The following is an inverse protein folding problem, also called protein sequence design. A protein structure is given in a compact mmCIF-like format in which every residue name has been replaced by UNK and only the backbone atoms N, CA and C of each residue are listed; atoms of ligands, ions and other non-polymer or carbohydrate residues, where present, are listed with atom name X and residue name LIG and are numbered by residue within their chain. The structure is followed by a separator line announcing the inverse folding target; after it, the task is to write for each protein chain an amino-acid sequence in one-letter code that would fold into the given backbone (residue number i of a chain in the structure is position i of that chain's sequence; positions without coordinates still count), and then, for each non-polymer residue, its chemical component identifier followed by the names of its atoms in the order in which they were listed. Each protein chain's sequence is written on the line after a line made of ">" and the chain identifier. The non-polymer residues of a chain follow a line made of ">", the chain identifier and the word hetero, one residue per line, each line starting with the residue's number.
data_IF_555349720076
#
_entry.id   IF_555349720076
#
_cell.length_a   1.000
_cell.length_b   1.000
_cell.length_c   1.000
_cell.angle_alpha   90.00
_cell.angle_beta   90.00
_cell.angle_gamma   90.00
#
_symmetry.space_group_name_H-M   'P 1'
#
loop_
_entity.id
_entity.type
_entity.pdbx_description
1 polymer ?
#
# COMPACT_ATOMS: atom_id res chain seq x y z
N UNK A 1 -6.37 -11.91 -2.04
CA UNK A 1 -6.65 -10.53 -2.56
C UNK A 1 -5.92 -10.73 -4.24
N UNK A 2 -4.66 -10.59 -4.30
CA UNK A 2 -3.91 -10.20 -5.36
C UNK A 2 -4.72 -11.22 -7.27
N UNK A 3 -4.83 -12.69 -6.08
CA UNK A 3 -5.54 -13.53 -6.85
C UNK A 3 -5.93 -13.32 -8.24
N UNK A 4 -6.85 -12.14 -8.35
CA UNK A 4 -8.17 -12.14 -8.58
C UNK A 4 -7.83 -11.24 -9.93
N UNK A 5 -8.12 -11.47 -11.15
CA UNK A 5 -8.59 -11.08 -12.35
C UNK A 5 -9.55 -10.47 -12.54
N UNK A 6 -9.08 -8.57 -13.17
CA UNK A 6 -9.95 -7.32 -13.59
C UNK A 6 -11.06 -8.20 -14.75
N UNK A 7 -11.96 -7.26 -14.96
CA UNK A 7 -13.51 -8.02 -16.12
C UNK A 7 -12.63 -7.61 -17.43
N UNK A 8 -11.05 -6.96 -17.56
CA UNK A 8 -10.57 -6.58 -19.22
C UNK A 8 -9.83 -8.12 -19.01
N UNK A 9 -9.87 -8.91 -17.88
CA UNK A 9 -8.58 -9.83 -17.64
C UNK A 9 -7.23 -9.47 -17.27
N UNK A 10 -6.84 -7.80 -16.66
CA UNK A 10 -5.77 -7.96 -16.62
C UNK A 10 -5.39 -8.10 -15.17
N UNK A 11 -4.46 -8.50 -14.03
CA UNK A 11 -4.42 -8.89 -13.15
C UNK A 11 -4.53 -7.50 -12.34
N UNK A 12 -5.33 -7.74 -11.08
CA UNK A 12 -5.43 -7.46 -9.89
C UNK A 12 -3.96 -6.33 -9.85
N UNK A 13 -4.01 -4.99 -9.22
CA UNK A 13 -2.77 -4.62 -8.75
C UNK A 13 -2.95 -4.11 -7.44
N UNK A 14 -3.68 -3.19 -7.15
CA UNK A 14 -4.41 -2.30 -5.93
C UNK A 14 -5.88 -2.87 -5.18
N UNK A 15 -5.52 -3.25 -4.16
CA UNK A 15 -6.78 -3.40 -3.15
C UNK A 15 -6.96 -2.03 -2.15
N UNK A 16 -7.98 -1.96 -2.21
CA UNK A 16 -8.13 -1.22 -1.02
C UNK A 16 -8.96 -1.75 0.04
N UNK A 17 -8.58 -1.59 1.77
CA UNK A 17 -9.44 -2.70 2.51
C UNK A 17 -10.20 -0.92 3.42
N UNK A 18 -10.78 -1.57 3.75
CA UNK A 18 -11.52 -0.44 4.60
C UNK A 18 -12.08 -1.23 5.75
N UNK A 19 -12.13 -0.67 7.15
CA UNK A 19 -12.78 -1.32 8.40
C UNK A 19 -13.31 -0.26 9.49
N UNK A 20 -14.02 -0.12 10.49
CA UNK A 20 -14.38 0.40 11.44
C UNK A 20 -13.27 0.77 12.44
N UNK A 21 -12.81 1.69 13.08
CA UNK A 21 -12.03 1.50 14.09
C UNK A 21 -12.26 0.27 15.16
N UNK A 22 -10.66 -0.16 15.47
CA UNK A 22 -10.51 -1.51 16.38
C UNK A 22 -11.20 -2.65 15.54
N UNK A 23 -11.45 -3.15 14.56
CA UNK A 23 -12.01 -3.97 14.02
C UNK A 23 -10.86 -4.53 14.19
N UNK A 24 -9.16 -4.58 13.56
CA UNK A 24 -7.95 -5.74 13.77
C UNK A 24 -7.45 -5.31 12.19
N UNK A 25 -7.86 -4.38 11.34
CA UNK A 25 -6.82 -4.28 10.47
C UNK A 25 -5.64 -4.29 10.66
N UNK A 26 -4.98 -3.51 11.73
CA UNK A 26 -3.59 -3.90 12.11
C UNK A 26 -2.85 -5.92 12.27
N UNK A 27 -4.10 -6.15 13.11
CA UNK A 27 -4.24 -7.67 13.82
C UNK A 27 -3.68 -8.36 11.43
N UNK A 28 -4.65 -7.94 10.88
CA UNK A 28 -5.20 -8.75 9.44
C UNK A 28 -3.32 -8.50 8.55
N UNK A 29 -3.13 -7.57 8.44
CA UNK A 29 -1.71 -6.91 7.30
C UNK A 29 -0.86 -7.72 8.67
N UNK A 30 -0.75 -7.77 10.03
CA UNK A 30 0.41 -8.91 10.69
C UNK A 30 0.51 -10.08 9.89
N UNK A 31 -1.23 -10.69 10.32
CA UNK A 31 -0.98 -12.26 10.20
C UNK A 31 -0.68 -12.47 8.71
N UNK A 32 -1.55 -11.69 7.68
CA UNK A 32 -0.78 -11.87 6.15
C UNK A 32 1.02 -11.88 6.28
N UNK A 33 1.97 -10.48 6.56
CA UNK A 33 3.14 -10.88 6.90
C UNK A 33 3.69 -12.13 7.38
N UNK A 34 3.22 -12.33 8.80
CA UNK A 34 3.60 -13.82 9.14
C UNK A 34 3.34 -14.66 8.06
N UNK A 35 2.05 -15.18 7.87
CA UNK A 35 1.95 -16.13 6.68
C UNK A 35 2.82 -16.21 6.00
N UNK A 36 2.76 -15.16 5.02
CA UNK A 36 4.22 -14.92 3.66
C UNK A 36 5.33 -15.25 4.06
N UNK A 37 6.03 -14.46 5.16
CA UNK A 37 7.72 -15.48 6.05
C UNK A 37 7.54 -15.99 6.38
N UNK A 38 6.75 -16.97 6.97
CA UNK A 38 6.48 -18.56 7.27
C UNK A 38 6.29 -19.33 5.98
N UNK A 39 6.48 -19.28 5.01
CA UNK A 39 6.13 -19.66 3.63
C UNK A 39 4.66 -20.49 4.04
N UNK A 40 3.64 -19.84 4.56
CA UNK A 40 2.26 -20.70 4.41
C UNK A 40 1.39 -20.13 3.40
N UNK A 41 1.71 -18.87 2.90
CA UNK A 41 0.65 -18.06 1.81
C UNK A 41 1.03 -17.09 1.02
N UNK A 42 0.84 -16.51 0.17
CA UNK A 42 1.18 -16.06 -0.89
C UNK A 42 2.44 -16.30 -1.31
N UNK A 43 3.41 -17.80 -1.53
CA UNK A 43 4.51 -17.73 -1.76
C UNK A 43 4.86 -17.63 -3.34
N UNK A 44 3.83 -16.91 -4.23
CA UNK A 44 4.11 -16.36 -5.41
C UNK A 44 4.95 -14.85 -5.13
N UNK A 45 4.59 -13.77 -4.08
CA UNK A 45 5.16 -13.31 -3.99
C UNK A 45 6.92 -13.33 -2.92
N UNK A 46 7.90 -12.54 -3.45
CA UNK A 46 9.07 -12.27 -3.42
C UNK A 46 9.67 -11.63 -2.09
N UNK A 47 8.64 -10.49 -2.20
CA UNK A 47 8.37 -8.94 -1.13
C UNK A 47 7.46 -8.71 -1.05
N UNK A 48 7.33 -8.56 0.53
CA UNK A 48 6.21 -7.81 1.04
C UNK A 48 7.11 -6.65 2.00
N UNK A 49 6.85 -5.31 1.58
CA UNK A 49 7.15 -3.91 1.85
C UNK A 49 6.03 -3.55 2.64
N UNK A 50 6.22 -2.87 3.97
CA UNK A 50 5.28 -2.38 4.70
C UNK A 50 5.72 -0.82 4.90
N UNK A 51 4.95 0.21 4.55
CA UNK A 51 4.69 1.40 4.33
C UNK A 51 3.48 2.09 4.95
N UNK A 52 4.12 2.20 6.16
CA UNK A 52 2.77 2.90 7.13
C UNK A 52 2.24 4.83 6.40
N UNK A 53 1.75 4.95 6.57
CA UNK A 53 1.21 6.20 6.28
C UNK A 53 0.92 7.16 7.49
N UNK A 54 0.68 6.84 9.01
CA UNK A 54 1.52 7.16 10.24
C UNK A 54 3.11 7.72 9.63
N UNK A 55 3.66 6.87 9.60
CA UNK A 55 5.11 6.74 9.39
C UNK A 55 5.83 7.50 8.30
N UNK A 56 4.80 7.66 7.08
CA UNK A 56 5.34 8.48 5.84
C UNK A 56 4.68 10.04 6.40
N UNK A 57 3.77 10.23 6.94
CA UNK A 57 3.05 11.42 7.90
C UNK A 57 4.70 12.24 8.47
N UNK A 58 5.17 10.92 9.48
CA UNK A 58 6.07 11.82 10.10
C UNK A 58 7.26 12.35 9.21
N UNK A 59 7.65 11.24 8.40
CA UNK A 59 8.61 12.13 7.33
C UNK A 59 8.71 12.88 6.69
N UNK A 60 7.31 13.36 5.92
CA UNK A 60 7.15 14.19 5.56
C UNK A 60 6.61 15.78 6.00
N UNK A 61 6.68 15.65 7.86
CA UNK A 61 7.11 16.93 8.76
C UNK A 61 8.25 16.66 9.06
N UNK A 62 9.30 16.06 9.12
CA UNK A 62 10.71 15.79 9.18
C UNK A 62 11.90 17.30 7.92
N UNK A 63 13.04 17.21 8.39
CA UNK A 63 13.47 18.08 7.13
C UNK A 63 14.26 17.57 5.71
N UNK A 64 13.51 16.17 5.63
CA UNK A 64 13.81 15.24 4.70
C UNK A 64 12.85 15.16 3.62
N UNK A 65 11.75 16.09 2.99
CA UNK A 65 10.92 16.30 2.44
C UNK A 65 10.88 15.78 0.89
N UNK A 66 12.11 15.61 0.34
CA UNK A 66 12.61 15.47 -1.02
C UNK A 66 13.49 14.25 -1.04
N UNK A 67 12.78 13.20 -1.09
CA UNK A 67 13.49 11.85 -1.71
C UNK A 67 12.80 10.82 -2.31
N UNK A 68 13.48 10.23 -3.07
CA UNK A 68 13.35 8.71 -4.42
C UNK A 68 11.98 7.99 -3.55
N UNK A 69 10.97 7.66 -4.34
CA UNK A 69 10.69 6.37 -3.24
C UNK A 69 11.26 4.68 -2.95
N UNK A 70 12.72 4.66 -3.62
CA UNK A 70 13.68 4.03 -2.99
C UNK A 70 14.16 4.55 -1.62
N UNK A 71 14.83 5.46 -1.88
CA UNK A 71 14.66 6.09 -0.78
C UNK A 71 14.20 6.07 0.37
N UNK A 72 12.93 6.34 0.57
CA UNK A 72 11.72 5.99 1.35
C UNK A 72 11.78 4.60 1.82
N UNK A 73 11.91 3.66 0.65
CA UNK A 73 11.78 2.64 1.11
C UNK A 73 13.45 2.09 2.13
N UNK A 74 14.35 2.47 1.76
CA UNK A 74 15.54 2.12 2.60
C UNK A 74 15.40 2.75 3.82
N UNK A 75 14.92 4.14 4.17
CA UNK A 75 14.83 4.76 5.09
C UNK A 75 13.53 3.49 6.24
N UNK A 76 13.09 3.02 6.18
CA UNK A 76 12.36 2.11 6.62
C UNK A 76 12.65 1.03 6.79
N UNK A 77 13.14 0.17 5.79
CA UNK A 77 13.68 -0.58 5.99
C UNK A 77 15.22 -0.79 5.40
N UNK A 78 16.32 -0.32 6.36
CA UNK A 78 17.58 -0.80 5.75
C UNK A 78 18.41 -2.10 5.25
N UNK A 79 17.69 -2.82 5.51
CA UNK A 79 17.79 -4.34 4.58
C UNK A 79 17.48 -3.97 2.91
N UNK A 80 16.70 -3.01 2.77
CA UNK A 80 16.55 -3.17 1.75
C UNK A 80 17.70 -2.00 0.61
N UNK A 81 18.71 -1.88 1.31
CA UNK A 81 19.58 -0.69 0.42
C UNK A 81 20.29 -1.32 0.09
N UNK A 82 20.72 -0.70 -1.39
CA UNK A 82 21.26 -1.56 -2.62
C UNK A 82 20.71 -2.39 -3.44
N UNK A 83 19.42 -2.94 -2.70
CA UNK A 83 18.25 -3.80 -3.49
C UNK A 83 17.76 -2.97 -4.72
N UNK A 84 18.06 -3.30 -6.09
CA UNK A 84 17.24 -3.13 -7.10
C UNK A 84 16.39 -3.67 -7.90
N UNK A 85 15.95 -5.12 -7.24
CA UNK A 85 15.05 -6.34 -7.55
C UNK A 85 13.66 -5.64 -7.59
N UNK A 86 12.94 -4.39 -7.09
CA UNK A 86 11.71 -3.65 -7.17
C UNK A 86 11.59 -3.21 -8.52
N UNK A 87 12.57 -3.04 -9.23
CA UNK A 87 12.27 -2.51 -10.93
C UNK A 87 12.51 -3.32 -11.45
N UNK A 88 13.40 -4.74 -10.98
CA UNK A 88 12.82 -5.41 -12.13
C UNK A 88 11.38 -6.21 -12.54
N UNK A 89 11.65 -6.56 -13.97
CA UNK A 89 10.50 -6.57 -14.55
C UNK A 89 9.30 -8.23 -14.28
N UNK A 90 10.47 -9.16 -13.78
CA UNK A 90 9.88 -10.64 -13.40
C UNK A 90 9.32 -10.51 -11.26
N UNK A 91 9.92 -9.32 -10.67
CA UNK A 91 9.45 -9.03 -9.65
C UNK A 91 8.50 -9.09 -8.90
N UNK A 92 7.93 -10.21 -8.01
CA UNK A 92 6.54 -10.47 -7.33
C UNK A 92 6.55 -9.75 -6.48
N UNK A 93 6.39 -8.21 -6.24
CA UNK A 93 6.16 -7.81 -4.91
C UNK A 93 4.86 -7.16 -4.32
N UNK A 94 5.01 -7.07 -3.20
CA UNK A 94 3.41 -6.43 -2.57
C UNK A 94 3.90 -4.95 -1.60
N UNK A 95 3.28 -4.13 -1.71
CA UNK A 95 3.07 -2.62 -1.02
C UNK A 95 2.29 -2.95 -0.13
N UNK A 96 2.45 -2.61 1.48
CA UNK A 96 1.02 -2.57 2.34
C UNK A 96 1.37 -1.14 2.38
N UNK A 97 0.46 -0.33 1.80
CA UNK A 97 -0.09 0.91 2.99
C UNK A 97 -0.55 1.14 3.79
N UNK A 98 -0.87 0.78 5.16
CA UNK A 98 -1.82 0.65 6.27
C UNK A 98 -1.80 2.19 6.82
N UNK A 99 -3.07 2.75 7.72
CA UNK A 99 -3.21 3.36 8.29
C UNK A 99 -3.21 4.93 7.53
N UNK A 100 -4.03 5.12 6.08
CA UNK A 100 -4.23 6.16 5.90
C UNK A 100 -4.72 6.99 6.58
N UNK A 101 -5.55 6.91 7.45
CA UNK A 101 -6.08 8.05 7.85
C UNK A 101 -5.60 8.71 9.06
N UNK A 102 -4.20 8.30 9.25
CA UNK A 102 -2.92 9.18 10.08
C UNK A 102 -2.35 10.15 9.07
N UNK A 103 -2.81 10.22 7.51
CA UNK A 103 -2.00 11.43 6.43
C UNK A 103 -3.11 12.01 6.73
N UNK A 104 -2.33 13.24 7.48
CA UNK A 104 -3.44 14.35 7.69
C UNK A 104 -3.76 15.51 6.53
N UNK A 105 -2.36 15.26 5.61
CA UNK A 105 -2.46 16.41 4.21
C UNK A 105 -3.34 16.10 3.12
N UNK A 106 -4.23 16.75 2.28
CA UNK A 106 -4.73 16.00 1.10
C UNK A 106 -3.33 15.86 0.23
N UNK A 107 -3.86 14.79 -0.88
CA UNK A 107 -3.17 14.79 -1.70
C UNK A 107 -3.62 15.28 -3.28
N UNK A 108 -2.78 15.64 -3.92
CA UNK A 108 -3.25 16.26 -5.39
C UNK A 108 -3.35 15.45 -6.32
N UNK A 109 -4.74 14.95 -6.62
CA UNK A 109 -4.53 13.17 -7.66
C UNK A 109 -4.63 13.81 -8.88
N UNK A 110 -4.81 15.35 -9.21
CA UNK A 110 -4.95 15.94 -10.55
C UNK A 110 -3.63 16.12 -11.24
N UNK A 111 -3.01 17.34 -9.96
CA UNK A 111 -2.20 17.98 -10.80
C UNK A 111 -0.79 17.75 -10.42
N UNK A 112 -0.48 16.53 -9.73
CA UNK A 112 0.28 15.85 -9.67
C UNK A 112 1.56 15.35 -10.67
N UNK A 113 2.59 15.80 -11.11
CA UNK A 113 3.12 15.29 -11.80
C UNK A 113 3.37 13.99 -12.06
N UNK A 114 3.69 13.26 -13.12
CA UNK A 114 3.96 11.74 -13.23
C UNK A 114 5.47 11.47 -13.06
N UNK A 115 5.63 10.09 -12.14
CA UNK A 115 6.81 9.97 -11.76
C UNK A 115 6.76 8.50 -12.28
N UNK A 116 7.89 7.81 -13.06
CA UNK A 116 8.14 6.60 -13.57
C UNK A 116 9.27 5.88 -12.88
N UNK A 117 10.22 6.65 -12.50
CA UNK A 117 11.28 6.12 -12.06
C UNK A 117 11.58 6.15 -10.38
N UNK A 118 11.49 5.00 -9.59
CA UNK A 118 11.07 4.94 -8.27
C UNK A 118 12.49 5.91 -7.75
N UNK A 119 13.38 5.65 -8.26
CA UNK A 119 14.74 6.67 -7.89
C UNK A 119 15.35 8.20 -8.57
N UNK A 120 13.55 8.64 -8.74
CA UNK A 120 13.49 10.16 -9.07
C UNK A 120 13.13 10.67 -7.51
N UNK A 121 13.67 11.54 -7.31
CA UNK A 121 13.61 12.45 -6.11
C UNK A 121 12.50 13.91 -6.76
N UNK A 122 11.60 13.46 -5.45
CA UNK A 122 10.46 14.14 -5.23
C UNK A 122 9.61 14.73 -4.13
N UNK A 123 8.86 15.22 -3.72
CA UNK A 123 8.28 15.77 -2.84
C UNK A 123 7.54 14.72 -2.24
N UNK A 124 7.36 14.12 -0.55
CA UNK A 124 6.70 12.87 -0.57
C UNK A 124 5.26 12.41 -1.11
N UNK A 125 4.42 13.65 -0.52
CA UNK A 125 3.20 13.99 -1.40
C UNK A 125 2.65 13.32 -2.40
N UNK A 126 4.12 13.79 -3.81
CA UNK A 126 4.22 13.36 -4.77
C UNK A 126 4.31 11.89 -4.93
N UNK A 127 5.29 11.57 -4.46
CA UNK A 127 5.99 9.95 -4.62
C UNK A 127 4.35 9.58 -4.18
N UNK A 128 3.98 9.60 -3.26
CA UNK A 128 2.64 8.65 -2.79
C UNK A 128 1.26 8.56 -3.84
N UNK A 129 1.25 9.72 -4.28
CA UNK A 129 0.48 9.72 -5.62
C UNK A 129 0.85 9.09 -6.68
N UNK A 130 2.22 9.09 -6.69
CA UNK A 130 2.46 8.25 -8.23
C UNK A 130 2.81 6.49 -7.79
N UNK A 131 2.65 6.26 -6.45
CA UNK A 131 2.50 4.52 -6.31
C UNK A 131 1.30 4.25 -6.18
N UNK A 132 0.28 4.94 -5.85
CA UNK A 132 -1.13 4.64 -5.72
C UNK A 132 -1.65 4.89 -7.06
N UNK A 133 -1.02 5.41 -8.08
CA UNK A 133 -1.30 6.16 -9.75
C UNK A 133 -0.95 4.51 -10.44
N UNK A 134 -0.04 4.01 -9.99
CA UNK A 134 0.60 2.69 -10.77
C UNK A 134 1.85 3.01 -11.25
N UNK A 135 2.20 4.59 -11.58
CA UNK A 135 3.30 4.71 -12.06
C UNK A 135 4.20 4.64 -12.10
N UNK A 136 4.78 4.25 -11.02
CA UNK A 136 5.88 3.78 -9.73
C UNK A 136 5.45 2.57 -9.61
N UNK A 137 6.95 1.65 -9.45
CA UNK A 137 6.77 0.53 -9.19
C UNK A 137 5.31 -0.83 -10.48
N UNK A 138 5.64 -0.65 -11.43
CA UNK A 138 4.38 -1.00 -12.19
C UNK A 138 4.39 -2.22 -12.19
N UNK A 139 5.12 -2.97 -11.88
CA UNK A 139 5.06 -4.97 -11.16
C UNK A 139 4.80 -5.00 -10.13
N UNK A 140 4.54 -4.04 -9.16
CA UNK A 140 4.23 -4.11 -8.06
C UNK A 140 2.68 -4.59 -7.56
N UNK A 141 2.31 -5.16 -6.89
CA UNK A 141 0.75 -5.04 -6.15
C UNK A 141 0.65 -3.85 -5.13
N UNK A 142 -0.08 -3.28 -4.62
CA UNK A 142 -0.27 -2.38 -3.49
C UNK A 142 -1.39 -3.02 -2.86
N UNK A 143 -1.56 -2.93 -1.85
CA UNK A 143 -3.04 -2.69 -0.53
C UNK A 143 -3.10 -2.08 0.33
N UNK A 144 -3.86 -1.19 0.01
CA UNK A 144 -4.32 0.01 0.69
C UNK A 144 -5.17 -0.22 1.67
N UNK A 145 -4.90 0.24 3.32
CA UNK A 145 -5.74 0.46 4.25
C UNK A 145 -6.07 1.38 5.06
N UNK A 146 -7.27 1.25 5.51
CA UNK A 146 -7.62 2.89 6.43
C UNK A 146 -9.11 2.93 6.64
N UNK A 147 -9.59 3.77 7.45
CA UNK A 147 -10.71 4.08 7.60
C UNK A 147 -11.54 4.41 6.81
N UNK A 148 -13.11 3.82 6.40
CA UNK A 148 -13.34 4.56 5.18
C UNK A 148 -13.67 6.00 5.33
N UNK A 149 -13.93 7.04 6.04
CA UNK A 149 -14.40 8.39 5.96
C UNK A 149 -12.84 8.88 5.49
N UNK A 150 -11.50 8.33 5.43
CA UNK A 150 -10.61 8.97 5.03
C UNK A 150 -10.20 8.39 3.82
N UNK A 151 -10.14 7.00 3.21
CA UNK A 151 -9.89 6.14 2.14
C UNK A 151 -10.83 6.66 1.09
N UNK A 152 -12.19 7.25 1.18
CA UNK A 152 -12.54 7.71 0.14
C UNK A 152 -12.09 9.17 -0.21
N UNK A 153 -11.29 9.18 0.41
CA UNK A 153 -10.60 10.88 -0.16
C UNK A 153 -10.08 9.99 -1.76
N UNK A 154 -9.35 9.12 -2.08
CA UNK A 154 -8.69 8.03 -2.82
C UNK A 154 -9.85 8.36 -4.20
N UNK A 155 -9.16 8.73 -5.31
CA UNK A 155 -10.28 8.36 -6.51
C UNK A 155 -10.23 7.05 -6.74
N UNK A 156 -11.65 6.13 -7.29
CA UNK A 156 -11.95 4.93 -7.78
C UNK A 156 -10.89 4.04 -8.21
N UNK A 157 -11.06 5.15 -9.19
CA UNK A 157 -9.96 5.24 -11.06
C UNK A 157 -8.96 4.20 -10.65
N UNK A 158 -8.12 4.59 -9.12
CA UNK A 158 -6.52 3.74 -8.85
C UNK A 158 -7.01 2.87 -7.84
N UNK A 159 -8.44 2.08 -7.74
CA UNK A 159 -8.56 0.96 -7.24
C UNK A 159 -9.35 0.15 -8.35
N UNK A 160 -8.24 -1.78 -8.22
CA UNK A 160 -8.83 -2.61 -8.95
C UNK A 160 -9.88 -3.22 -7.92
N UNK A 161 -10.03 -3.38 -6.93
CA UNK A 161 -10.55 -3.77 -5.86
C UNK A 161 -11.00 -3.21 -4.46
N UNK A 162 -12.09 -2.88 -4.08
CA UNK A 162 -12.39 -2.68 -2.48
C UNK A 162 -13.19 -3.68 -1.96
N UNK A 163 -12.53 -3.93 -0.82
CA UNK A 163 -13.29 -4.84 0.31
C UNK A 163 -13.20 -3.71 1.78
N UNK A 164 -14.09 -4.78 2.69
CA UNK A 164 -14.56 -4.36 3.85
C UNK A 164 -14.23 -5.35 5.46
N UNK A 165 -13.44 -4.77 5.71
CA UNK A 165 -13.44 -5.73 7.26
C UNK A 165 -14.38 -6.13 7.82
N UNK A 166 -15.64 -6.48 7.36
CA UNK A 166 -16.66 -6.72 8.36
C UNK A 166 -16.32 -7.38 9.37
N UNK A 167 -16.19 -7.13 10.57
CA UNK A 167 -15.85 -7.71 11.96
C UNK A 167 -16.69 -9.27 12.17
N UNK A 168 -16.03 -10.08 13.49
CA UNK A 168 -16.33 -10.91 13.87
C UNK A 168 -18.67 -10.78 13.94
N UNK A 169 -18.95 -11.37 13.24
CA UNK A 169 -20.63 -11.71 13.43
C UNK A 169 -20.56 -12.08 14.69
N UNK A 170 -21.15 -11.79 15.53
CA UNK A 170 -21.24 -12.50 16.81
C UNK A 170 -22.61 -13.43 16.41
N UNK A 171 -22.53 -14.64 16.47
CA UNK A 171 -23.09 -15.71 16.54
C UNK A 171 -24.31 -15.20 17.32
N UNK A 172 -25.68 -15.23 16.66
CA UNK A 172 -26.55 -14.73 16.87
C UNK A 172 -27.02 -15.53 17.95
N UNK A 173 -27.10 -15.21 19.46
CA UNK A 173 -27.91 -16.36 20.16
C UNK A 173 -28.81 -16.80 19.88
N UNK A 174 -28.71 -17.95 19.25
CA UNK A 174 -30.40 -18.61 19.33
C UNK A 174 -31.09 -18.69 20.91
N UNK A 175 -32.20 -17.84 20.76
CA UNK A 175 -33.08 -17.70 21.70
C UNK A 175 -32.77 -19.39 22.32
#
# INVERSE_FOLDING_TARGET
>A
LFRITKRDGRPVRTVLTTGIPGIGMTVCVGKFCLDWAQLCANKDLQFVIKLSFHDLWCLRNSNSQHMSMMEVIQYYHPECKGMKYLEEEDCKFLIIMDSFDCYLAPLDWENTSVINDSSTPAHLDALIVNVIRGTVFRNGCLWILGRQAAVSQIPSRFMDVITEIQGFRTAQTRK
#
